data_IF_681548222663
#
_entry.id   IF_681548222663
#
_cell.length_a   1.000
_cell.length_b   1.000
_cell.length_c   1.000
_cell.angle_alpha   90.00
_cell.angle_beta   90.00
_cell.angle_gamma   90.00
#
_symmetry.space_group_name_H-M   'P 1'
#
loop_
_entity.id
_entity.type
_entity.pdbx_description
1 polymer ?
#
# COMPACT_ATOMS: atom_id res chain seq x y z
N UNK A 1 4.71 -17.86 9.20
CA UNK A 1 3.77 -17.17 10.35
C UNK A 1 3.02 -17.30 9.19
N UNK A 2 1.60 -18.31 9.07
CA UNK A 2 0.44 -18.17 8.02
C UNK A 2 -0.90 -17.36 8.35
N UNK A 3 -0.78 -16.34 7.27
CA UNK A 3 -2.25 -15.00 8.01
C UNK A 3 -3.39 -16.25 7.78
N UNK A 4 -4.35 -15.94 8.92
CA UNK A 4 -5.57 -16.48 8.60
C UNK A 4 -6.27 -16.17 6.89
N UNK A 5 -6.82 -17.52 6.62
CA UNK A 5 -7.55 -17.49 5.51
C UNK A 5 -8.74 -16.38 5.18
N UNK A 6 -8.95 -16.04 6.83
CA UNK A 6 -9.99 -14.77 7.03
C UNK A 6 -9.87 -13.73 6.47
N UNK A 7 -8.56 -13.16 6.38
CA UNK A 7 -8.45 -11.75 5.85
C UNK A 7 -8.64 -11.83 4.60
N UNK A 8 -8.17 -12.71 4.07
CA UNK A 8 -8.74 -12.66 2.37
C UNK A 8 -9.82 -12.70 1.72
N UNK A 9 -11.01 -13.05 2.93
CA UNK A 9 -12.36 -13.03 2.50
C UNK A 9 -13.07 -11.66 3.00
N UNK A 10 -12.26 -10.91 3.48
CA UNK A 10 -12.77 -9.71 3.42
C UNK A 10 -12.40 -8.18 2.40
N UNK A 11 -11.54 -8.38 2.12
CA UNK A 11 -10.97 -8.02 0.80
C UNK A 11 -11.64 -7.87 -0.12
N UNK A 12 -12.23 -8.67 -1.03
CA UNK A 12 -13.17 -8.76 -1.73
C UNK A 12 -14.75 -8.39 -2.14
N UNK A 13 -15.07 -8.09 -0.89
CA UNK A 13 -16.31 -6.87 -0.53
C UNK A 13 -16.26 -5.96 -0.86
N UNK A 14 -15.86 -4.69 -1.35
CA UNK A 14 -15.37 -3.35 -1.80
C UNK A 14 -15.64 -3.51 -3.48
N UNK A 15 -16.37 -3.73 -3.83
CA UNK A 15 -16.72 -3.18 -4.95
C UNK A 15 -16.01 -3.08 -6.38
N UNK A 16 -15.96 -4.01 -6.84
CA UNK A 16 -15.88 -4.22 -8.47
C UNK A 16 -17.29 -4.99 -8.90
N UNK A 17 -18.25 -4.51 -10.01
CA UNK A 17 -19.62 -5.38 -10.60
C UNK A 17 -19.23 -6.05 -11.65
N UNK A 18 -19.03 -7.39 -11.59
CA UNK A 18 -19.10 -8.33 -12.13
C UNK A 18 -19.04 -8.39 -13.73
N UNK A 19 -17.78 -8.86 -14.41
CA UNK A 19 -17.97 -10.02 -15.38
C UNK A 19 -17.02 -11.29 -15.85
N UNK A 20 -17.67 -12.04 -15.87
CA UNK A 20 -17.00 -13.36 -16.50
C UNK A 20 -17.08 -13.58 -17.76
N UNK A 21 -15.33 -14.27 -17.52
CA UNK A 21 -15.34 -15.49 -18.61
C UNK A 21 -13.87 -15.67 -19.05
N UNK A 22 -13.62 -17.70 -18.66
CA UNK A 22 -12.79 -18.19 -19.45
C UNK A 22 -11.25 -18.08 -19.36
N UNK A 23 -10.21 -19.09 -19.24
CA UNK A 23 -10.33 -21.09 -19.36
C UNK A 23 -9.24 -21.27 -19.73
N UNK A 24 -8.91 -22.27 -19.04
CA UNK A 24 -7.75 -22.81 -18.79
C UNK A 24 -6.87 -23.51 -20.05
N UNK A 25 -5.62 -23.94 -19.87
CA UNK A 25 -5.02 -25.26 -20.14
C UNK A 25 -3.37 -25.70 -19.35
N UNK A 26 -3.25 -26.46 -19.16
CA UNK A 26 -2.16 -27.35 -19.02
C UNK A 26 -1.36 -27.93 -20.20
N UNK A 27 -0.26 -28.13 -19.82
CA UNK A 27 0.19 -29.18 -20.41
C UNK A 27 1.74 -29.77 -19.45
N UNK A 28 1.25 -31.22 -19.29
CA UNK A 28 2.63 -32.41 -19.14
C UNK A 28 3.66 -32.41 -19.18
N UNK A 29 4.79 -32.59 -18.21
CA UNK A 29 5.80 -33.00 -18.40
C UNK A 29 7.03 -34.38 -19.05
N UNK A 30 7.93 -33.95 -18.78
CA UNK A 30 8.77 -35.59 -19.80
C UNK A 30 9.81 -35.20 -18.50
N UNK A 31 10.54 -36.64 -18.57
CA UNK A 31 11.90 -36.80 -17.77
C UNK A 31 13.57 -36.66 -17.65
N UNK A 32 13.81 -36.86 -16.62
CA UNK A 32 15.71 -36.37 -16.35
C UNK A 32 15.62 -37.66 -17.09
N UNK A 33 17.82 -37.29 -17.33
CA UNK A 33 18.61 -38.61 -17.61
C UNK A 33 19.78 -37.53 -16.71
N UNK A 34 20.74 -38.47 -16.64
CA UNK A 34 21.85 -37.85 -15.36
C UNK A 34 22.64 -37.37 -15.75
N UNK A 35 23.69 -35.99 -14.95
CA UNK A 35 24.56 -35.05 -15.23
C UNK A 35 25.87 -35.91 -15.39
N UNK A 36 26.38 -35.29 -16.62
CA UNK A 36 28.18 -35.65 -16.86
C UNK A 36 28.64 -33.91 -16.12
N UNK A 37 29.97 -34.51 -16.04
CA UNK A 37 30.59 -33.23 -15.24
C UNK A 37 31.06 -32.24 -16.27
N UNK A 38 31.03 -31.34 -16.75
CA UNK A 38 31.65 -30.69 -17.22
C UNK A 38 31.88 -29.03 -17.26
N UNK A 39 32.98 -28.48 -17.43
CA UNK A 39 33.56 -27.31 -17.61
C UNK A 39 33.00 -26.50 -17.24
N UNK A 40 32.55 -24.93 -16.64
CA UNK A 40 31.76 -24.32 -16.34
C UNK A 40 31.78 -22.98 -17.53
N UNK A 41 31.01 -22.78 -18.55
CA UNK A 41 30.79 -22.07 -19.34
C UNK A 41 30.19 -20.70 -18.55
N UNK A 42 30.12 -19.25 -18.36
CA UNK A 42 29.14 -18.04 -18.30
C UNK A 42 27.89 -18.47 -18.93
N UNK A 43 27.06 -19.26 -18.03
CA UNK A 43 25.69 -19.65 -18.66
C UNK A 43 24.94 -17.82 -18.08
N UNK A 44 24.00 -17.45 -19.26
CA UNK A 44 23.23 -16.31 -18.92
C UNK A 44 22.34 -16.93 -18.02
N UNK A 45 22.06 -16.18 -16.54
CA UNK A 45 20.78 -16.83 -15.49
C UNK A 45 19.88 -16.55 -16.35
N UNK A 46 18.78 -17.77 -16.64
CA UNK A 46 17.38 -17.44 -16.78
C UNK A 46 16.91 -16.80 -16.94
N UNK A 47 16.06 -15.98 -17.58
CA UNK A 47 15.45 -14.90 -16.97
C UNK A 47 14.49 -15.06 -15.90
N UNK A 48 14.15 -14.20 -14.94
CA UNK A 48 13.57 -14.61 -13.76
C UNK A 48 12.59 -14.33 -14.08
N UNK A 49 11.58 -15.54 -13.46
CA UNK A 49 10.23 -15.53 -14.08
C UNK A 49 9.25 -14.67 -13.22
N UNK A 50 9.02 -13.86 -13.15
CA UNK A 50 8.75 -12.88 -12.65
C UNK A 50 6.66 -13.32 -12.59
N UNK A 51 6.24 -13.80 -11.48
CA UNK A 51 5.02 -13.72 -11.23
C UNK A 51 4.48 -12.04 -11.35
N UNK A 52 2.85 -11.95 -12.45
CA UNK A 52 2.62 -11.05 -12.52
C UNK A 52 1.95 -10.35 -11.15
N UNK A 53 2.02 -9.00 -11.04
CA UNK A 53 1.84 -7.90 -9.78
C UNK A 53 0.65 -7.46 -9.92
N UNK A 54 -0.45 -7.85 -8.55
CA UNK A 54 -1.76 -7.41 -9.35
C UNK A 54 -2.24 -6.52 -8.23
N UNK A 55 -1.83 -6.72 -6.73
CA UNK A 55 -2.23 -5.49 -5.63
C UNK A 55 -0.60 -4.85 -5.58
N UNK A 56 -1.52 -4.07 -4.28
CA UNK A 56 -0.15 -2.89 -3.89
C UNK A 56 -0.78 -2.70 -2.69
N UNK A 57 0.14 -2.36 -1.76
CA UNK A 57 0.01 -1.57 -0.51
C UNK A 57 1.42 -0.22 -0.41
N UNK A 58 0.52 0.84 0.38
CA UNK A 58 1.61 1.70 0.57
C UNK A 58 1.53 1.34 2.46
N UNK A 59 2.79 1.87 3.14
CA UNK A 59 3.65 2.04 4.64
C UNK A 59 4.23 3.08 4.27
N UNK A 60 4.43 3.72 5.60
CA UNK A 60 5.46 4.34 5.98
C UNK A 60 5.87 5.36 7.16
N UNK A 61 6.30 6.63 7.08
CA UNK A 61 5.98 7.33 8.13
C UNK A 61 6.17 8.80 7.81
N UNK A 62 5.81 9.87 8.33
CA UNK A 62 5.39 11.26 8.23
C UNK A 62 5.14 12.03 8.74
N UNK A 63 5.81 13.07 9.02
CA UNK A 63 5.94 13.94 10.90
C UNK A 63 5.01 15.34 9.89
N UNK A 64 4.44 15.57 10.95
CA UNK A 64 3.88 17.04 10.70
C UNK A 64 4.19 17.62 11.73
N UNK A 65 4.18 19.16 10.81
CA UNK A 65 5.21 20.51 11.89
C UNK A 65 4.18 21.61 11.25
N UNK A 66 3.51 22.35 12.36
CA UNK A 66 3.08 23.19 11.96
C UNK A 66 1.01 23.06 10.38
N UNK A 67 0.96 22.14 10.86
CA UNK A 67 -0.10 21.64 10.12
C UNK A 67 0.11 21.05 8.26
N UNK A 68 1.19 21.09 8.34
CA UNK A 68 2.01 20.60 7.14
C UNK A 68 2.75 19.28 7.31
N UNK A 69 2.46 18.28 6.45
CA UNK A 69 3.70 17.13 6.47
C UNK A 69 5.36 17.82 5.99
N UNK A 70 6.29 18.00 6.91
CA UNK A 70 7.67 17.76 6.92
C UNK A 70 8.41 16.86 5.68
N UNK A 71 8.32 17.23 4.51
CA UNK A 71 9.15 16.38 3.07
C UNK A 71 10.00 15.86 3.27
N UNK A 72 11.28 16.42 4.43
CA UNK A 72 12.23 15.61 4.49
C UNK A 72 12.15 14.53 5.96
N UNK A 73 10.94 14.45 6.38
CA UNK A 73 11.01 13.48 7.30
C UNK A 73 10.07 12.52 6.63
N UNK A 74 9.39 12.62 5.50
CA UNK A 74 8.67 11.67 5.17
C UNK A 74 9.14 10.68 4.19
N UNK A 75 8.83 9.44 4.28
CA UNK A 75 9.24 7.77 3.63
C UNK A 75 8.32 7.13 3.98
N UNK A 76 8.44 7.13 2.52
CA UNK A 76 7.07 5.83 1.93
C UNK A 76 7.62 4.45 1.09
N UNK A 77 6.94 3.34 1.26
CA UNK A 77 7.04 2.50 0.66
C UNK A 77 5.83 1.71 -0.01
N UNK A 78 6.29 1.30 -1.12
CA UNK A 78 5.00 0.92 -2.06
C UNK A 78 5.35 -0.98 -1.89
N UNK A 79 4.77 -1.23 -1.77
CA UNK A 79 4.40 -2.84 -1.36
C UNK A 79 4.15 -3.53 -2.41
N UNK A 80 4.27 -3.82 -3.47
CA UNK A 80 4.34 -5.14 -4.82
C UNK A 80 3.79 -6.25 -4.09
N UNK A 81 2.02 -6.53 -4.66
CA UNK A 81 2.19 -8.27 -4.21
C UNK A 81 1.43 -8.95 -5.22
N UNK A 82 2.06 -10.22 -5.35
CA UNK A 82 1.00 -11.18 -6.70
C UNK A 82 -0.20 -11.64 -6.06
N UNK A 83 -0.92 -12.75 -6.77
CA UNK A 83 -2.08 -12.87 -6.45
C UNK A 83 -2.16 -13.95 -5.09
N UNK A 84 -0.93 -14.63 -4.98
CA UNK A 84 -1.23 -15.46 -4.01
C UNK A 84 -0.72 -15.15 -2.27
N UNK A 85 -0.30 -13.39 -2.79
CA UNK A 85 0.02 -12.56 -1.34
C UNK A 85 1.16 -12.86 -0.70
N UNK A 86 2.03 -13.65 -1.20
CA UNK A 86 2.90 -13.98 -0.80
C UNK A 86 4.27 -13.25 -0.82
N UNK A 87 4.53 -12.73 0.00
CA UNK A 87 5.56 -11.66 -0.05
C UNK A 87 5.75 -10.38 -1.07
N UNK A 88 5.65 -9.30 -0.27
CA UNK A 88 5.93 -7.97 -1.60
C UNK A 88 6.93 -7.93 -1.93
N UNK A 89 7.64 -7.61 -3.20
CA UNK A 89 8.55 -6.51 -3.26
C UNK A 89 8.01 -5.53 -2.63
N UNK A 90 9.03 -5.11 -2.16
CA UNK A 90 9.01 -3.35 -1.58
C UNK A 90 9.70 -2.35 -2.17
N UNK A 91 9.38 -1.47 -2.42
CA UNK A 91 10.40 -0.55 -3.25
C UNK A 91 9.78 1.10 -2.65
N UNK A 92 10.94 2.03 -2.26
CA UNK A 92 11.15 3.06 -1.58
C UNK A 92 10.34 4.24 -2.79
N UNK A 93 9.53 4.89 -2.38
CA UNK A 93 8.91 5.62 -3.35
C UNK A 93 10.13 7.04 -3.33
N UNK A 94 10.28 7.37 -4.25
CA UNK A 94 11.32 8.70 -4.09
C UNK A 94 10.07 9.90 -3.97
N UNK A 95 10.41 10.74 -2.90
CA UNK A 95 9.66 12.13 -2.81
C UNK A 95 10.20 13.33 -3.19
N UNK A 96 10.40 13.69 -4.25
CA UNK A 96 10.64 15.50 -4.19
C UNK A 96 9.84 16.49 -3.46
N UNK A 97 10.97 17.06 -2.65
CA UNK A 97 9.90 17.97 -1.51
C UNK A 97 8.97 18.79 -2.11
N UNK A 98 9.60 19.42 -3.69
CA UNK A 98 8.83 20.29 -4.15
C UNK A 98 7.34 19.63 -4.98
N UNK A 99 7.37 18.31 -4.67
CA UNK A 99 6.15 17.99 -5.74
C UNK A 99 5.24 17.72 -4.14
N UNK A 100 5.40 17.62 -2.76
CA UNK A 100 4.46 18.00 -1.52
C UNK A 100 3.82 18.74 -1.99
N UNK A 101 1.96 19.13 -2.32
CA UNK A 101 1.29 20.30 -2.31
C UNK A 101 0.48 19.80 -1.31
N UNK A 102 0.12 20.34 -0.68
CA UNK A 102 -1.17 20.39 0.49
C UNK A 102 -2.52 21.15 -0.40
N UNK A 103 -3.75 20.39 -0.60
CA UNK A 103 -4.36 20.71 -1.31
C UNK A 103 -5.45 20.86 -0.56
N UNK A 104 -6.37 22.21 -0.92
CA UNK A 104 -7.49 22.96 -0.56
C UNK A 104 -9.02 22.40 0.13
N UNK A 105 -9.56 22.15 1.01
CA UNK A 105 -10.28 20.95 1.51
C UNK A 105 -11.15 20.27 0.07
N UNK A 106 -11.45 19.02 0.13
CA UNK A 106 -11.76 18.25 -0.70
C UNK A 106 -13.19 17.73 -0.89
N UNK A 107 -13.65 17.09 -1.97
CA UNK A 107 -15.34 17.00 -2.48
C UNK A 107 -15.94 16.23 -1.37
N UNK A 108 -16.87 16.21 -0.94
CA UNK A 108 -17.85 15.84 -0.16
C UNK A 108 -17.77 14.12 -0.04
N UNK A 109 -16.75 13.75 0.75
CA UNK A 109 -16.92 12.37 1.19
C UNK A 109 -17.55 12.20 2.45
N UNK A 110 -18.37 11.21 2.60
CA UNK A 110 -18.71 10.99 4.53
C UNK A 110 -17.74 11.06 5.70
N UNK A 111 -16.98 11.11 5.43
CA UNK A 111 -15.45 11.40 6.17
C UNK A 111 -15.13 12.52 6.50
N UNK A 112 -15.24 13.09 7.60
CA UNK A 112 -14.36 14.23 7.55
C UNK A 112 -12.85 14.06 7.64
N UNK A 113 -12.16 14.70 6.61
CA UNK A 113 -10.58 14.29 6.16
C UNK A 113 -10.34 15.80 7.16
N UNK A 114 -8.95 15.95 7.73
CA UNK A 114 -8.28 16.62 8.65
C UNK A 114 -7.23 17.42 7.82
N UNK A 115 -6.57 16.23 6.60
CA UNK A 115 -5.20 17.02 5.43
C UNK A 115 -5.02 15.93 4.71
N UNK A 116 -4.83 16.90 3.57
CA UNK A 116 -4.93 16.09 2.22
C UNK A 116 -3.44 16.04 1.38
N UNK A 117 -2.88 15.78 0.67
CA UNK A 117 -1.51 16.10 0.28
C UNK A 117 -1.34 14.81 -1.23
N UNK A 118 -0.94 15.67 -2.14
CA UNK A 118 -0.49 15.47 -3.55
C UNK A 118 0.97 15.41 -3.45
N UNK A 119 1.43 13.97 -3.86
CA UNK A 119 2.73 13.00 -4.37
C UNK A 119 3.07 13.04 -5.63
N UNK A 120 3.95 13.39 -6.14
CA UNK A 120 4.27 13.14 -7.19
C UNK A 120 5.26 12.22 -6.99
N UNK A 121 5.56 10.85 -7.56
CA UNK A 121 6.47 9.70 -7.58
C UNK A 121 7.44 9.47 -8.78
N UNK A 122 6.96 9.98 -9.63
CA UNK A 122 7.54 10.03 -11.06
C UNK A 122 7.56 8.78 -11.73
N UNK A 123 8.31 8.58 -12.61
CA UNK A 123 8.67 7.05 -13.46
C UNK A 123 9.28 6.09 -12.20
N UNK A 124 8.32 5.01 -11.80
CA UNK A 124 9.09 3.99 -11.32
C UNK A 124 9.69 2.74 -12.02
N UNK A 125 10.97 3.81 -12.36
CA UNK A 125 12.01 2.34 -12.51
C UNK A 125 12.59 1.33 -11.44
N UNK A 126 12.05 0.48 -11.42
CA UNK A 126 12.44 -0.80 -10.39
C UNK A 126 14.03 -1.11 -10.62
N UNK A 127 14.63 -0.34 -9.93
CA UNK A 127 16.19 -0.85 -9.95
C UNK A 127 16.75 -1.84 -9.35
N UNK A 128 15.63 -2.25 -9.02
CA UNK A 128 15.91 -3.92 -8.07
C UNK A 128 15.27 -4.99 -9.52
N UNK A 129 16.16 -5.94 -10.12
CA UNK A 129 15.58 -6.65 -11.40
C UNK A 129 14.59 -7.20 -10.70
N UNK A 130 14.52 -7.97 -9.67
CA UNK A 130 13.59 -8.88 -8.86
C UNK A 130 11.79 -8.45 -8.99
N UNK A 131 11.68 -7.02 -9.19
CA UNK A 131 10.37 -6.29 -9.09
C UNK A 131 10.24 -5.71 -9.99
N UNK A 132 8.57 -6.03 -10.11
CA UNK A 132 7.53 -5.76 -11.33
C UNK A 132 7.79 -3.42 -11.12
N UNK A 133 7.91 -3.23 -12.13
CA UNK A 133 7.54 -1.66 -12.26
C UNK A 133 5.94 -1.47 -11.64
N UNK A 134 6.58 0.04 -10.74
CA UNK A 134 5.07 0.99 -10.39
C UNK A 134 4.50 1.37 -11.92
N UNK A 135 2.90 2.12 -11.93
CA UNK A 135 2.90 2.85 -12.26
C UNK A 135 2.91 4.19 -12.13
N UNK A 136 3.83 5.24 -13.33
CA UNK A 136 4.08 6.88 -13.25
C UNK A 136 2.94 7.22 -12.55
N UNK A 137 2.65 8.89 -11.71
CA UNK A 137 1.53 9.31 -11.21
C UNK A 137 2.01 9.86 -10.12
N UNK A 138 0.71 10.07 -9.94
CA UNK A 138 0.38 11.09 -8.35
C UNK A 138 0.13 10.35 -7.40
N UNK A 139 0.40 9.92 -6.38
CA UNK A 139 -0.75 9.44 -5.18
C UNK A 139 -0.79 10.66 -4.54
N UNK A 140 -2.49 10.44 -4.36
CA UNK A 140 -2.71 11.71 -2.93
C UNK A 140 -3.38 10.71 -2.06
N UNK A 141 -3.05 11.27 -0.61
CA UNK A 141 -2.44 11.13 0.40
C UNK A 141 -3.56 12.18 1.31
N UNK A 142 -4.66 11.19 2.30
CA UNK A 142 -5.38 11.86 3.06
C UNK A 142 -5.45 11.29 4.37
N UNK A 143 -6.02 12.06 5.42
CA UNK A 143 -5.77 11.93 6.61
C UNK A 143 -7.14 12.04 7.50
N UNK A 144 -7.74 11.75 7.64
CA UNK A 144 -9.36 11.83 8.17
C UNK A 144 -10.26 11.10 9.61
N UNK A 145 -11.15 11.68 9.72
CA UNK A 145 -11.72 10.24 10.85
C UNK A 145 -11.70 8.95 10.57
N UNK A 146 -11.51 8.47 11.73
CA UNK A 146 -11.82 6.83 11.72
C UNK A 146 -12.81 6.11 11.21
N UNK A 147 -12.90 5.13 10.51
CA UNK A 147 -13.79 4.38 9.62
C UNK A 147 -14.13 3.25 9.78
N UNK A 148 -15.24 3.01 10.69
CA UNK A 148 -15.68 1.56 11.26
C UNK A 148 -15.71 0.50 9.90
N UNK A 149 -15.87 0.77 8.94
CA UNK A 149 -15.47 -0.22 7.75
C UNK A 149 -14.02 -0.86 8.05
N UNK A 150 -12.97 -0.18 8.71
CA UNK A 150 -12.19 -0.84 8.67
C UNK A 150 -11.96 -1.96 10.14
N UNK A 151 -12.82 -2.18 10.43
CA UNK A 151 -13.20 -2.73 12.03
C UNK A 151 -12.52 -4.16 11.45
N UNK A 152 -12.79 -5.13 10.36
CA UNK A 152 -12.27 -6.47 10.24
C UNK A 152 -10.81 -6.34 10.06
N UNK A 153 -10.01 -5.50 9.47
CA UNK A 153 -8.50 -5.23 8.97
C UNK A 153 -8.07 -4.86 10.71
N UNK A 154 -8.64 -3.92 11.33
CA UNK A 154 -8.30 -3.67 12.97
C UNK A 154 -8.38 -4.69 13.78
N UNK A 155 -8.98 -5.86 13.98
CA UNK A 155 -9.56 -7.01 14.62
C UNK A 155 -8.70 -8.18 13.82
N UNK A 156 -7.93 -8.31 12.47
CA UNK A 156 -7.42 -9.28 12.34
C UNK A 156 -5.73 -8.62 12.89
N UNK A 157 -5.80 -7.67 13.25
CA UNK A 157 -4.48 -7.17 13.76
C UNK A 157 -4.47 -7.00 15.42
N UNK A 158 -5.35 -6.93 15.76
CA UNK A 158 -5.34 -6.72 17.29
C UNK A 158 -5.55 -5.45 17.79
N UNK A 159 -5.83 -4.60 16.63
CA UNK A 159 -6.52 -3.23 16.99
C UNK A 159 -7.26 -2.70 17.47
N UNK A 160 -8.77 -3.40 17.46
CA UNK A 160 -9.64 -2.97 17.60
C UNK A 160 -9.90 -1.61 18.91
N UNK A 161 -8.79 -1.77 19.96
CA UNK A 161 -9.01 -1.06 21.07
C UNK A 161 -7.98 0.55 21.27
N UNK A 162 -7.30 0.53 19.64
CA UNK A 162 -6.57 1.73 19.76
C UNK A 162 -7.57 2.94 18.79
N UNK A 163 -6.93 4.02 19.09
CA UNK A 163 -7.69 4.97 18.63
C UNK A 163 -6.98 6.08 17.62
N UNK A 164 -7.28 5.37 16.42
CA UNK A 164 -6.36 6.12 15.02
C UNK A 164 -6.77 6.68 14.07
N UNK A 165 -6.52 7.47 13.31
CA UNK A 165 -6.97 8.40 12.37
C UNK A 165 -7.27 7.27 10.95
N UNK A 166 -8.36 7.41 9.98
CA UNK A 166 -8.52 7.03 8.75
C UNK A 166 -7.48 7.45 7.60
N UNK A 167 -7.06 6.49 7.03
CA UNK A 167 -5.87 6.28 5.68
C UNK A 167 -6.39 6.58 4.50
N UNK A 168 -6.74 7.59 3.67
CA UNK A 168 -7.43 7.39 2.83
C UNK A 168 -6.22 7.51 1.37
N UNK A 169 -6.64 7.36 0.06
CA UNK A 169 -5.76 7.28 -0.77
C UNK A 169 -6.71 7.57 -2.07
N UNK A 170 -5.99 8.69 -3.04
CA UNK A 170 -6.65 8.34 -4.23
C UNK A 170 -5.23 8.67 -5.55
N UNK A 171 -5.54 7.97 -6.76
CA UNK A 171 -4.10 7.61 -7.76
C UNK A 171 -3.96 8.78 -8.64
N UNK A 172 -5.16 9.52 -8.79
CA UNK A 172 -4.96 10.96 -10.16
C UNK A 172 -6.73 11.78 -9.02
N UNK A 173 -6.37 12.90 -9.24
CA UNK A 173 -7.82 13.39 -9.09
C UNK A 173 -8.74 13.27 -9.17
N UNK A 174 -9.04 12.69 -10.22
CA UNK A 174 -10.63 12.59 -10.79
C UNK A 174 -11.08 10.73 -10.37
N UNK A 175 -9.84 9.95 -9.64
CA UNK A 175 -10.22 8.73 -9.42
C UNK A 175 -11.45 8.49 -8.25
N UNK A 176 -11.52 7.50 -7.71
CA UNK A 176 -11.98 7.57 -6.50
C UNK A 176 -11.38 7.65 -5.37
N UNK A 177 -12.03 7.67 -4.21
CA UNK A 177 -11.13 8.29 -2.83
C UNK A 177 -11.34 6.67 -2.09
N UNK A 178 -9.90 6.27 -1.93
CA UNK A 178 -10.27 4.32 -0.96
C UNK A 178 -9.45 4.66 0.42
N UNK A 179 -10.67 3.91 1.24
CA UNK A 179 -10.40 4.09 2.36
C UNK A 179 -9.99 2.99 2.67
N UNK A 180 -8.59 3.00 2.99
CA UNK A 180 -6.85 2.24 2.95
C UNK A 180 -6.43 1.25 4.25
N UNK A 181 -6.33 2.06 4.85
CA UNK A 181 -6.10 1.54 6.25
C UNK A 181 -6.25 2.90 7.31
N UNK A 182 -4.85 2.94 8.17
CA UNK A 182 -5.03 3.94 9.38
C UNK A 182 -3.53 4.48 9.31
N UNK A 183 -3.49 5.79 10.46
CA UNK A 183 -2.62 6.60 10.79
C UNK A 183 -2.83 6.87 12.16
N UNK A 184 -1.74 6.82 12.38
CA UNK A 184 -1.63 6.98 14.23
C UNK A 184 0.21 7.16 14.25
N UNK A 185 0.41 7.57 15.53
CA UNK A 185 1.54 8.10 16.20
C UNK A 185 1.70 6.62 17.12
N UNK A 186 2.93 5.86 16.77
CA UNK A 186 3.68 4.86 18.03
C UNK A 186 2.78 4.77 19.33
N UNK A 187 2.25 6.26 19.81
CA UNK A 187 1.63 5.71 20.84
C UNK A 187 0.40 5.56 21.05
N UNK A 188 0.21 6.07 20.03
CA UNK A 188 -1.65 5.73 19.94
C UNK A 188 -1.58 4.11 18.92
N UNK A 189 -0.83 3.71 18.57
CA UNK A 189 -0.97 2.31 18.53
C UNK A 189 -0.36 0.74 19.38
N UNK A 190 1.03 1.71 20.37
CA UNK A 190 0.49 0.86 21.50
C UNK A 190 -0.16 0.87 22.30
N UNK A 191 -1.63 1.89 22.26
CA UNK A 191 -2.64 2.11 23.06
C UNK A 191 -2.20 3.26 24.38
N UNK A 192 -1.36 3.46 24.16
CA UNK A 192 -0.48 4.29 25.60
C UNK A 192 -1.44 5.65 25.62
N UNK A 193 -2.03 6.15 24.36
CA UNK A 193 -2.74 7.38 24.17
C UNK A 193 -4.11 7.29 24.10
N UNK A 194 -5.13 7.70 24.56
CA UNK A 194 -6.08 7.46 24.46
C UNK A 194 -7.64 7.74 23.90
N UNK A 195 -7.29 8.88 22.91
CA UNK A 195 -7.63 9.66 22.44
C UNK A 195 -6.95 10.22 21.05
N UNK A 196 -7.30 10.21 19.78
CA UNK A 196 -7.04 11.19 18.59
C UNK A 196 -7.65 12.69 19.26
N UNK A 197 -6.88 13.47 18.68
CA UNK A 197 -7.14 14.70 18.41
C UNK A 197 -7.59 15.07 17.42
N UNK A 198 -8.95 16.08 17.53
CA UNK A 198 -9.51 16.92 16.94
C UNK A 198 -8.58 17.74 15.70
N UNK A 199 -8.44 17.84 14.43
CA UNK A 199 -8.30 18.73 13.71
C UNK A 199 -7.87 19.97 14.20
N UNK A 200 -6.69 20.90 13.97
CA UNK A 200 -5.52 20.11 12.73
C UNK A 200 -4.57 19.00 13.73
N UNK A 201 -4.21 18.10 12.81
CA UNK A 201 -3.02 17.24 13.26
C UNK A 201 -2.07 17.89 14.07
N UNK A 202 -2.03 16.73 15.95
CA UNK A 202 -0.97 17.39 16.07
C UNK A 202 0.89 17.59 15.51
N UNK A 203 1.47 17.76 15.71
CA UNK A 203 3.08 18.65 15.36
C UNK A 203 4.13 16.97 16.27
N UNK A 204 3.60 15.48 15.45
CA UNK A 204 4.26 14.71 15.63
C UNK A 204 4.60 13.67 14.34
N UNK A 205 5.39 12.40 14.33
CA UNK A 205 5.47 11.64 13.81
C UNK A 205 4.91 10.47 13.73
N UNK A 206 4.04 10.45 12.26
CA UNK A 206 3.08 9.42 12.57
C UNK A 206 3.34 7.97 11.58
N UNK A 207 2.93 6.40 11.74
CA UNK A 207 3.19 5.86 10.78
C UNK A 207 1.76 5.55 10.06
N UNK A 208 2.25 5.30 8.66
CA UNK A 208 1.05 5.15 7.88
C UNK A 208 0.76 3.66 7.36
N UNK A 209 -0.28 2.98 7.86
CA UNK A 209 -0.33 1.53 7.64
C UNK A 209 -1.81 1.33 7.18
N UNK A 210 -1.26 1.06 5.64
CA UNK A 210 -2.54 0.28 4.79
C UNK A 210 -2.62 -1.29 5.40
N UNK A 211 -3.76 -1.67 5.56
CA UNK A 211 -4.81 -2.51 5.98
C UNK A 211 -5.71 -3.51 4.66
N UNK A 212 -5.84 -2.60 3.52
CA UNK A 212 -6.43 -2.99 2.31
C UNK A 212 -5.22 -3.04 1.43
N UNK A 213 -5.15 -4.13 0.70
CA UNK A 213 -4.34 -4.24 -0.61
C UNK A 213 -5.36 -3.69 -1.70
N UNK A 214 -4.94 -2.83 -2.55
CA UNK A 214 -5.81 -2.26 -3.56
C UNK A 214 -4.84 -2.63 -5.29
N UNK A 215 -6.35 -3.11 -6.11
CA UNK A 215 -5.83 -3.19 -7.16
C UNK A 215 -5.04 -2.27 -8.19
N UNK A 216 -3.78 -2.74 -9.09
CA UNK A 216 -3.26 -2.41 -9.75
C UNK A 216 -3.87 -1.62 -10.93
N UNK A 217 -3.63 -0.39 -11.51
CA UNK A 217 -4.75 -0.18 -12.34
C UNK A 217 -4.18 -0.12 -13.20
#
# INVERSE_FOLDING_TARGET
MRLPLSLLLALSACAEADLDAMGGAEPTGAPFSPLDAGTYTNTPSPPATYAPITFWSLHGQATVIGEALDPAALSLEIRLWTEDLTSPCSLPLPIDTKDLIELAPFPETSANLIGWWSIDHGESTSADPGCAGWPAGTLELGVGSYDPRLDPAMEARNWLDVDVYGLYLRTAPASPVYLVGVVGTLALFEGDEPTVSAAPLPDETYDLETLVVLDLP
#
